data_IF_645240575488
#
_entry.id   IF_645240575488
#
_cell.length_a   1.000
_cell.length_b   1.000
_cell.length_c   1.000
_cell.angle_alpha   90.00
_cell.angle_beta   90.00
_cell.angle_gamma   90.00
#
_symmetry.space_group_name_H-M   'P 1'
#
loop_
_entity.id
_entity.type
_entity.pdbx_description
1 polymer ?
#
# COMPACT_ATOMS: atom_id res chain seq x y z
N UNK A 1 17.15 14.98 29.15
CA UNK A 1 17.64 13.62 29.75
C UNK A 1 17.03 12.37 28.84
N UNK A 2 18.19 11.48 28.24
CA UNK A 2 17.85 10.69 27.35
C UNK A 2 17.58 9.43 28.21
N UNK A 3 16.27 8.47 27.65
CA UNK A 3 16.25 7.38 27.64
C UNK A 3 16.25 6.73 26.70
N UNK A 4 17.51 5.81 26.67
CA UNK A 4 17.67 4.71 25.47
C UNK A 4 16.77 3.53 25.85
N UNK A 5 16.01 3.60 25.12
CA UNK A 5 15.01 2.13 25.34
C UNK A 5 15.59 0.50 24.79
N UNK A 6 15.80 -0.26 25.33
CA UNK A 6 16.03 -1.23 24.85
C UNK A 6 16.05 -2.12 24.06
N UNK A 7 17.30 -2.34 23.53
CA UNK A 7 17.56 -3.64 22.45
C UNK A 7 17.22 -4.68 22.80
N UNK A 8 16.08 -5.46 23.00
CA UNK A 8 16.00 -6.97 23.65
C UNK A 8 17.05 -7.91 22.50
N UNK A 9 17.76 -8.21 22.66
CA UNK A 9 18.57 -9.06 21.89
C UNK A 9 18.53 -10.02 22.76
N UNK A 10 17.63 -11.40 22.16
CA UNK A 10 17.34 -12.86 22.36
C UNK A 10 18.79 -13.54 21.89
N UNK A 11 19.36 -14.09 23.31
CA UNK A 11 20.55 -14.74 22.51
C UNK A 11 20.04 -15.86 21.72
N UNK A 12 20.51 -16.37 20.50
CA UNK A 12 20.66 -17.82 19.72
C UNK A 12 20.76 -18.61 20.90
N UNK A 13 20.01 -20.27 20.90
CA UNK A 13 20.20 -21.20 21.79
C UNK A 13 21.32 -21.85 20.24
N UNK A 14 22.30 -22.03 21.38
CA UNK A 14 23.65 -22.63 20.80
C UNK A 14 22.47 -24.81 19.94
N UNK A 15 23.37 -24.92 19.06
CA UNK A 15 23.92 -26.46 18.56
C UNK A 15 22.89 -27.52 19.31
N UNK A 16 22.14 -28.27 18.79
CA UNK A 16 22.37 -29.21 18.79
C UNK A 16 21.74 -30.06 17.61
N UNK A 17 22.77 -30.80 16.57
CA UNK A 17 22.45 -31.37 15.36
C UNK A 17 21.52 -32.67 15.71
N UNK A 18 19.92 -32.60 15.23
CA UNK A 18 19.66 -33.72 14.33
C UNK A 18 18.83 -33.47 13.53
N UNK A 19 19.19 -34.24 12.00
CA UNK A 19 19.00 -34.52 11.05
C UNK A 19 17.68 -34.53 10.81
N UNK A 20 17.07 -34.18 9.88
CA UNK A 20 15.82 -34.20 9.09
C UNK A 20 14.39 -33.92 9.95
N UNK A 21 14.19 -32.80 9.46
CA UNK A 21 12.50 -32.21 8.96
C UNK A 21 12.63 -30.83 8.54
N UNK A 22 12.57 -30.50 7.38
CA UNK A 22 12.70 -29.16 7.15
C UNK A 22 11.64 -28.50 7.68
N UNK A 23 11.30 -28.47 8.65
CA UNK A 23 10.23 -27.29 9.17
C UNK A 23 10.77 -25.61 8.95
N UNK A 24 10.00 -25.07 7.78
CA UNK A 24 10.25 -24.11 6.88
C UNK A 24 9.85 -23.17 8.46
N UNK A 25 10.44 -22.71 9.42
CA UNK A 25 9.64 -22.15 10.56
C UNK A 25 9.94 -20.30 9.79
N UNK A 26 8.68 -20.21 9.53
CA UNK A 26 7.76 -18.68 9.44
C UNK A 26 8.35 -17.88 10.82
N UNK A 27 8.98 -17.03 10.45
CA UNK A 27 9.17 -16.20 11.30
C UNK A 27 9.01 -14.25 10.92
N UNK A 28 8.95 -13.42 12.01
CA UNK A 28 8.40 -12.02 11.69
C UNK A 28 10.17 -11.35 11.45
N UNK A 29 10.43 -10.91 10.38
CA UNK A 29 11.72 -10.00 9.91
C UNK A 29 11.12 -8.59 9.13
N UNK A 30 12.12 -7.50 9.05
CA UNK A 30 11.95 -6.13 8.65
C UNK A 30 12.02 -6.75 7.41
N UNK A 31 10.63 -5.45 6.41
CA UNK A 31 10.46 -5.92 5.21
C UNK A 31 9.84 -4.59 4.70
N UNK A 32 10.17 -3.97 3.23
CA UNK A 32 9.35 -3.29 2.64
C UNK A 32 8.18 -3.80 1.80
N UNK A 33 7.30 -3.26 1.90
CA UNK A 33 6.08 -3.55 0.92
C UNK A 33 6.59 -3.28 -0.31
N UNK A 34 7.13 -2.25 -0.55
CA UNK A 34 6.85 -2.01 -1.74
C UNK A 34 8.28 -2.72 -2.56
N UNK A 35 8.99 -3.22 -1.99
CA UNK A 35 10.56 -4.22 -2.53
C UNK A 35 9.76 -5.83 -2.38
N UNK A 36 9.48 -6.19 -1.42
CA UNK A 36 8.98 -7.58 -1.31
C UNK A 36 7.84 -7.94 -2.50
N UNK A 37 8.58 -9.16 -3.15
CA UNK A 37 7.85 -10.20 -3.68
C UNK A 37 7.05 -10.98 -3.21
N UNK A 38 6.83 -12.45 -3.87
CA UNK A 38 5.77 -13.13 -3.69
C UNK A 38 6.87 -14.85 -2.76
N UNK A 39 7.94 -14.52 -2.70
CA UNK A 39 9.13 -15.79 -2.23
C UNK A 39 9.15 -14.79 -0.76
N UNK A 40 9.63 -13.71 -0.84
CA UNK A 40 9.94 -13.26 0.66
C UNK A 40 8.50 -13.04 1.58
N UNK A 41 7.08 -12.90 1.19
CA UNK A 41 6.20 -12.39 1.81
C UNK A 41 5.82 -14.06 2.22
N UNK A 42 5.99 -14.84 1.27
CA UNK A 42 5.88 -16.06 1.98
C UNK A 42 6.47 -16.52 2.89
N UNK A 43 8.24 -15.94 3.44
CA UNK A 43 8.37 -16.56 4.93
C UNK A 43 7.87 -15.72 5.94
N UNK A 44 6.73 -14.59 5.71
CA UNK A 44 5.94 -14.21 6.74
C UNK A 44 5.10 -15.66 7.18
N UNK A 45 5.30 -15.52 8.41
CA UNK A 45 4.10 -16.32 9.44
C UNK A 45 2.45 -15.90 8.50
N UNK A 46 1.42 -17.20 8.30
CA UNK A 46 0.06 -16.76 8.02
C UNK A 46 0.28 -16.36 6.59
N UNK A 47 1.05 -15.75 5.84
CA UNK A 47 1.23 -15.70 4.36
C UNK A 47 1.73 -17.02 3.74
N UNK A 48 0.58 -17.81 2.81
CA UNK A 48 0.88 -18.43 1.76
C UNK A 48 1.03 -17.90 0.35
N UNK A 49 1.05 -18.51 -0.90
CA UNK A 49 1.27 -17.90 -1.70
C UNK A 49 0.36 -17.13 -2.59
N UNK A 50 -0.97 -17.79 -2.07
CA UNK A 50 -2.63 -16.90 -2.05
C UNK A 50 -2.40 -15.40 -1.26
N UNK A 51 -2.17 -15.26 -0.56
CA UNK A 51 -1.82 -14.18 0.52
C UNK A 51 -0.86 -13.12 -0.49
N UNK A 52 0.46 -13.86 -0.48
CA UNK A 52 1.29 -13.12 -1.36
C UNK A 52 1.40 -12.48 -2.40
N UNK A 53 0.01 -13.07 -2.95
CA UNK A 53 -0.16 -12.38 -4.59
C UNK A 53 -1.67 -11.42 -4.35
N UNK A 54 -1.96 -11.71 -3.10
CA UNK A 54 -3.01 -10.65 -2.90
C UNK A 54 -2.56 -9.09 -2.57
N UNK A 55 -1.38 -9.51 -1.97
CA UNK A 55 -0.49 -8.37 -1.18
C UNK A 55 0.14 -7.54 -2.65
N UNK A 56 0.73 -8.51 -3.22
CA UNK A 56 0.73 -7.74 -4.63
C UNK A 56 0.25 -7.24 -5.94
N UNK A 57 -0.84 -7.62 -5.93
CA UNK A 57 -2.16 -7.15 -6.55
C UNK A 57 -2.55 -6.10 -6.06
N UNK A 58 -2.85 -6.10 -4.84
CA UNK A 58 -3.21 -4.90 -4.23
C UNK A 58 -2.28 -3.76 -4.24
N UNK A 59 -1.04 -4.14 -4.04
CA UNK A 59 0.20 -2.81 -4.33
C UNK A 59 0.44 -2.49 -5.64
N UNK A 60 0.04 -3.51 -6.41
CA UNK A 60 -0.18 -3.02 -7.91
C UNK A 60 -1.06 -2.04 -8.62
N UNK A 61 -2.02 -2.05 -8.34
CA UNK A 61 -3.56 -1.54 -8.09
C UNK A 61 -3.19 0.25 -7.57
N UNK A 62 -2.75 0.25 -6.67
CA UNK A 62 -2.26 1.57 -5.57
C UNK A 62 -1.35 2.12 -6.38
N UNK A 63 -0.38 1.63 -7.31
CA UNK A 63 0.81 1.79 -7.49
C UNK A 63 1.59 2.04 -6.28
N UNK A 64 1.65 1.26 -5.77
CA UNK A 64 2.50 1.13 -4.34
C UNK A 64 1.85 1.64 -3.24
N UNK A 65 2.37 1.11 -1.97
CA UNK A 65 2.40 1.01 -0.38
C UNK A 65 2.66 2.82 -0.15
N UNK A 66 1.75 3.55 0.40
CA UNK A 66 2.44 4.87 1.27
C UNK A 66 2.44 4.59 2.95
N UNK A 67 1.45 3.30 3.56
CA UNK A 67 1.67 3.37 4.66
C UNK A 67 1.63 1.43 4.74
N UNK A 68 2.52 1.31 6.06
CA UNK A 68 2.33 -0.46 6.29
C UNK A 68 0.44 -0.81 6.57
N UNK A 69 0.18 0.26 7.74
CA UNK A 69 -1.37 -0.15 8.07
C UNK A 69 -2.79 -0.33 6.46
N UNK A 70 -2.10 0.35 5.32
CA UNK A 70 -2.93 -0.31 4.26
C UNK A 70 -2.76 -2.06 3.80
N UNK A 71 -1.99 -2.64 4.49
CA UNK A 71 -2.46 -4.21 4.80
C UNK A 71 -3.61 -4.94 5.06
N UNK A 72 -4.01 -4.00 5.71
CA UNK A 72 -5.98 -4.25 6.66
C UNK A 72 -6.63 -3.71 5.49
N UNK A 73 -6.32 -3.32 4.63
CA UNK A 73 -7.37 -2.87 3.28
C UNK A 73 -7.73 -3.99 2.59
N UNK A 74 -7.40 -5.33 2.47
CA UNK A 74 -7.06 -5.76 1.74
C UNK A 74 -7.84 -7.04 2.01
N UNK A 75 -8.91 -6.86 0.93
CA UNK A 75 -9.92 -7.81 0.86
C UNK A 75 -9.31 -9.26 1.19
N UNK A 76 -10.04 -10.62 1.88
CA UNK A 76 -9.44 -11.90 2.24
C UNK A 76 -8.35 -12.39 2.48
N UNK A 77 -7.74 -11.07 3.12
CA UNK A 77 -6.34 -11.31 4.57
C UNK A 77 -7.49 -11.08 5.90
N UNK A 78 -7.41 -12.12 6.90
CA UNK A 78 -7.66 -11.65 8.36
C UNK A 78 -6.89 -10.90 9.39
N UNK A 79 -7.58 -9.93 9.86
CA UNK A 79 -6.78 -9.03 10.53
C UNK A 79 -5.81 -9.54 11.52
N UNK A 80 -5.99 -10.34 11.87
CA UNK A 80 -5.21 -11.58 12.56
C UNK A 80 -4.00 -11.63 12.36
N UNK A 81 -3.60 -12.14 11.01
CA UNK A 81 -2.39 -12.56 10.07
C UNK A 81 -2.01 -10.85 9.86
N UNK A 82 -2.57 -9.85 8.78
CA UNK A 82 -2.01 -8.50 8.78
C UNK A 82 -1.56 -7.36 10.28
N UNK A 83 -2.25 -7.37 11.24
CA UNK A 83 -1.92 -6.91 12.04
C UNK A 83 -0.54 -7.36 12.70
N UNK A 84 -0.02 -8.31 12.95
CA UNK A 84 1.26 -8.44 13.64
C UNK A 84 2.35 -8.12 12.56
N UNK A 85 2.21 -8.12 11.29
CA UNK A 85 2.89 -8.10 10.36
C UNK A 85 3.29 -6.34 10.21
N UNK A 86 2.67 -5.39 10.65
CA UNK A 86 2.44 -3.95 10.68
C UNK A 86 3.76 -3.41 11.45
N UNK A 87 4.24 -4.16 12.79
CA UNK A 87 4.77 -3.91 12.75
C UNK A 87 7.09 -3.99 12.02
N UNK A 88 6.63 -4.99 11.71
CA UNK A 88 7.96 -5.06 10.73
C UNK A 88 8.19 -4.45 9.39
N UNK A 89 6.40 -4.02 8.71
CA UNK A 89 6.67 -3.80 7.39
C UNK A 89 6.75 -2.68 7.83
N UNK A 90 7.69 -2.02 6.12
CA UNK A 90 7.80 -0.68 6.14
C UNK A 90 7.22 -0.17 4.95
N UNK A 91 7.02 1.09 4.00
CA UNK A 91 6.66 1.62 2.40
C UNK A 91 7.57 2.59 2.37
N UNK A 92 8.47 2.45 1.52
CA UNK A 92 9.01 3.80 0.98
C UNK A 92 8.05 4.38 0.01
N UNK A 93 8.10 5.42 0.83
CA UNK A 93 6.65 6.59 -0.28
C UNK A 93 7.33 6.69 -1.54
N UNK A 94 8.53 7.12 -1.87
CA UNK A 94 9.61 7.91 -3.18
C UNK A 94 9.14 6.44 -4.48
N UNK A 95 9.16 5.10 -4.15
CA UNK A 95 8.66 3.95 -4.79
C UNK A 95 7.24 3.94 -5.17
N UNK A 96 6.55 5.22 -5.15
CA UNK A 96 5.16 4.47 -5.59
C UNK A 96 4.75 5.49 -6.95
N UNK A 97 4.16 4.55 -7.43
CA UNK A 97 4.09 4.95 -9.12
C UNK A 97 2.25 6.12 -9.03
N UNK A 98 2.41 7.41 -9.11
CA UNK A 98 1.55 8.36 -9.34
C UNK A 98 0.90 8.39 -10.54
N UNK A 99 -0.93 8.26 -10.78
CA UNK A 99 -1.49 8.40 -11.29
C UNK A 99 -1.17 10.16 -12.16
N UNK A 100 -1.19 10.45 -13.44
CA UNK A 100 -1.07 11.28 -14.09
C UNK A 100 -2.64 11.92 -14.24
N UNK A 101 -3.03 12.76 -13.36
CA UNK A 101 -4.49 13.02 -13.27
C UNK A 101 -4.85 13.79 -14.76
N UNK A 102 -4.25 14.50 -14.87
CA UNK A 102 -4.39 15.27 -15.95
C UNK A 102 -4.14 14.58 -17.16
N UNK A 103 -3.98 13.65 -18.08
CA UNK A 103 -3.51 12.68 -18.63
C UNK A 103 -4.61 11.48 -18.16
N UNK A 104 -4.56 11.25 -17.04
CA UNK A 104 -5.14 9.52 -17.10
C UNK A 104 -7.24 9.55 -17.22
N UNK A 105 -7.38 8.68 -18.12
CA UNK A 105 -8.91 8.55 -18.53
C UNK A 105 -9.66 7.88 -17.56
N UNK A 106 -10.92 7.88 -17.27
CA UNK A 106 -12.10 7.03 -16.42
C UNK A 106 -11.73 5.71 -16.03
N UNK A 107 -11.30 4.45 -17.09
CA UNK A 107 -10.80 3.56 -16.90
C UNK A 107 -9.22 3.04 -15.56
N UNK A 108 -8.55 3.92 -16.24
CA UNK A 108 -7.31 4.47 -15.52
C UNK A 108 -7.35 4.54 -14.11
N UNK A 109 -8.21 5.77 -14.13
CA UNK A 109 -8.60 6.66 -12.60
C UNK A 109 -9.32 5.36 -11.57
N UNK A 110 -10.11 4.33 -11.88
CA UNK A 110 -11.30 3.71 -11.33
C UNK A 110 -10.31 2.08 -11.10
N UNK A 111 -9.07 2.33 -12.14
CA UNK A 111 -8.60 1.04 -11.10
C UNK A 111 -7.61 0.86 -10.03
N UNK A 112 -7.62 2.52 -9.59
CA UNK A 112 -6.73 2.33 -8.35
C UNK A 112 -7.74 2.09 -7.17
N UNK A 113 -7.44 1.57 -6.27
CA UNK A 113 -8.91 1.18 -4.97
C UNK A 113 -9.59 2.50 -4.40
N UNK A 114 -9.24 3.45 -4.42
CA UNK A 114 -9.60 4.57 -3.43
C UNK A 114 -10.05 5.38 -4.52
N UNK A 115 -10.36 5.16 -5.85
CA UNK A 115 -11.39 5.54 -6.95
C UNK A 115 -12.64 4.91 -7.42
N UNK A 116 -13.84 4.94 -7.11
CA UNK A 116 -14.86 4.20 -7.73
C UNK A 116 -15.07 4.83 -8.90
N UNK A 117 -16.02 4.78 -9.72
CA UNK A 117 -16.47 4.79 -11.18
C UNK A 117 -16.74 6.60 -11.22
N UNK A 118 -17.94 6.85 -10.17
CA UNK A 118 -18.48 8.03 -9.90
C UNK A 118 -17.36 8.95 -9.51
N UNK A 119 -16.75 9.01 -8.77
CA UNK A 119 -15.77 9.81 -8.34
C UNK A 119 -14.87 9.44 -9.54
N UNK A 120 -14.32 8.67 -10.47
CA UNK A 120 -13.09 8.90 -11.40
C UNK A 120 -14.01 9.61 -12.41
N UNK A 121 -15.13 9.52 -12.79
CA UNK A 121 -16.30 10.27 -14.02
C UNK A 121 -16.13 11.37 -13.24
N UNK A 122 -16.27 11.87 -12.34
CA UNK A 122 -16.22 13.27 -11.98
C UNK A 122 -14.81 14.31 -12.15
N UNK A 123 -13.48 13.12 -12.25
CA UNK A 123 -12.15 13.49 -11.98
C UNK A 123 -12.30 14.21 -13.45
N UNK A 124 -12.60 13.36 -14.60
CA UNK A 124 -12.57 13.82 -15.65
C UNK A 124 -13.63 14.57 -16.29
N UNK A 125 -14.78 15.02 -15.58
CA UNK A 125 -15.57 15.76 -15.61
C UNK A 125 -15.42 17.57 -15.43
N UNK A 126 -14.79 17.41 -14.23
CA UNK A 126 -13.97 18.61 -13.85
C UNK A 126 -13.11 19.04 -14.40
N UNK A 127 -12.31 17.52 -14.81
CA UNK A 127 -10.63 18.75 -16.23
C UNK A 127 -11.45 19.33 -17.42
N UNK A 128 -12.57 18.98 -17.35
CA UNK A 128 -13.24 19.41 -18.79
C UNK A 128 -13.96 20.39 -18.69
N UNK A 129 -14.74 21.23 -17.57
CA UNK A 129 -14.98 22.20 -17.16
C UNK A 129 -14.63 23.64 -17.62
N UNK A 130 -15.27 24.06 -18.29
CA UNK A 130 -14.62 25.91 -19.04
C UNK A 130 -13.33 26.14 -18.32
N UNK A 131 -13.82 26.42 -16.48
CA UNK A 131 -12.76 27.33 -15.53
C UNK A 131 -11.36 26.25 -15.68
N UNK A 132 -10.97 25.23 -15.74
CA UNK A 132 -9.87 24.19 -15.78
C UNK A 132 -9.39 23.97 -17.00
N UNK A 133 -9.53 24.24 -17.89
CA UNK A 133 -8.72 23.92 -19.31
C UNK A 133 -8.23 22.83 -18.96
N UNK A 134 -8.35 22.07 -18.82
CA UNK A 134 -7.80 20.68 -18.85
C UNK A 134 -6.95 20.12 -18.21
N UNK A 135 -6.64 20.90 -17.00
CA UNK A 135 -5.94 21.07 -15.99
C UNK A 135 -6.69 21.23 -14.90
N UNK A 136 -6.25 19.76 -13.71
CA UNK A 136 -6.48 19.85 -12.78
C UNK A 136 -5.47 20.04 -11.43
N UNK A 137 -6.00 20.85 -10.73
CA UNK A 137 -4.04 21.50 -9.69
C UNK A 137 -4.89 20.57 -8.39
N UNK A 138 -4.31 20.31 -6.98
CA UNK A 138 -4.04 19.95 -5.79
C UNK A 138 -5.54 20.97 -5.12
N UNK A 139 -5.40 22.30 -5.14
CA UNK A 139 -6.25 22.75 -5.30
C UNK A 139 -7.85 22.82 -5.34
N UNK A 140 -7.99 22.03 -6.65
CA UNK A 140 -9.12 21.97 -7.48
C UNK A 140 -9.57 20.73 -6.53
N UNK A 141 -9.30 19.78 -6.16
CA UNK A 141 -10.11 18.44 -5.18
C UNK A 141 -10.58 18.88 -4.48
N UNK A 142 -10.94 19.52 -3.93
CA UNK A 142 -11.93 20.15 -2.61
C UNK A 142 -13.26 20.00 -3.30
N UNK A 143 -13.21 20.67 -4.70
CA UNK A 143 -14.40 20.92 -5.46
C UNK A 143 -15.24 19.69 -5.77
N UNK A 144 -14.81 18.29 -6.03
CA UNK A 144 -15.00 17.10 -6.18
C UNK A 144 -16.61 16.87 -4.75
N UNK A 145 -16.97 16.52 -5.24
CA UNK A 145 -18.43 16.25 -4.50
C UNK A 145 -18.83 15.01 -3.79
N UNK A 146 -18.07 13.92 -4.89
CA UNK A 146 -18.14 12.37 -4.71
C UNK A 146 -17.35 11.73 -4.40
N UNK A 147 -16.20 13.04 -3.38
CA UNK A 147 -14.76 12.50 -2.34
C UNK A 147 -15.47 13.26 -1.03
N UNK A 148 -15.38 12.61 0.07
CA UNK A 148 -14.89 12.97 1.38
C UNK A 148 -13.80 13.56 1.28
N UNK A 149 -13.05 14.50 2.38
CA UNK A 149 -12.21 14.87 2.54
C UNK A 149 -10.97 14.10 3.11
N UNK A 150 -11.64 13.35 3.41
CA UNK A 150 -11.02 12.18 3.80
C UNK A 150 -10.25 11.34 2.91
N UNK A 151 -10.64 11.07 2.21
CA UNK A 151 -11.20 9.93 0.82
C UNK A 151 -10.03 11.30 -0.28
N UNK A 152 -9.75 12.35 -0.47
CA UNK A 152 -9.20 13.08 -1.14
C UNK A 152 -7.57 13.46 -0.59
N UNK A 153 -7.51 13.13 1.09
CA UNK A 153 -6.21 13.15 1.35
C UNK A 153 -5.49 11.75 1.63
N UNK A 154 -6.24 10.89 1.35
CA UNK A 154 -5.65 9.19 1.55
C UNK A 154 -5.54 8.93 -0.06
N UNK A 155 -5.99 10.08 -0.74
CA UNK A 155 -5.92 9.72 -2.69
C UNK A 155 -4.65 10.66 -2.86
N UNK A 156 -4.35 11.89 -2.02
CA UNK A 156 -3.58 12.31 -3.14
C UNK A 156 -2.18 12.18 -3.07
N UNK A 157 -1.43 11.42 -2.07
CA UNK A 157 0.13 10.84 -2.57
C UNK A 157 0.19 9.51 -3.67
N UNK A 158 -0.66 9.45 -4.15
CA UNK A 158 -1.17 8.61 -5.26
C UNK A 158 -1.42 9.38 -6.80
N UNK A 159 -1.57 11.19 -6.30
CA UNK A 159 -1.60 11.69 -8.09
C UNK A 159 -0.48 12.72 -7.85
N UNK A 160 -0.40 12.80 -9.45
CA UNK A 160 0.80 13.77 -10.07
C UNK A 160 -0.18 14.70 -11.05
N UNK A 161 -0.31 16.09 -10.14
CA UNK A 161 -0.67 17.00 -11.04
C UNK A 161 -0.02 17.61 -12.05
N UNK A 162 1.29 17.18 -12.97
CA UNK A 162 1.89 17.58 -13.88
C UNK A 162 0.75 17.56 -15.42
N UNK A 163 1.52 18.56 -16.20
CA UNK A 163 0.90 18.53 -17.34
C UNK A 163 1.32 17.74 -18.33
#
# INVERSE_FOLDING_TARGET
>A
ITSLSDFIIYPAPENSVDSSYSTNHKHYFAFDLNRADTTLLCKLPGIGMSRAKMIINYKKRLGGYTKAHQLLEIEGIPDSITTPLLQYATADIDSVKRIKINKSGVKILRNHPYINYYQAKEIYELRWDRTHNGIIKPKDMKHLKEFTPEEIERLLPYLDFSE
#
